data_IF_466444824627
#
_entry.id   IF_466444824627
#
_cell.length_a   1.000
_cell.length_b   1.000
_cell.length_c   1.000
_cell.angle_alpha   90.00
_cell.angle_beta   90.00
_cell.angle_gamma   90.00
#
_symmetry.space_group_name_H-M   'P 1'
#
loop_
_entity.id
_entity.type
_entity.pdbx_description
1 polymer ?
#
# COMPACT_ATOMS: atom_id res chain seq x y z
N UNK A 1 -6.25 35.24 9.37
CA UNK A 1 -5.88 35.90 7.89
C UNK A 1 -7.18 35.12 6.88
N UNK A 2 -8.01 35.72 5.97
CA UNK A 2 -8.55 35.05 4.52
C UNK A 2 -7.37 34.32 3.89
N UNK A 3 -8.03 33.27 3.46
CA UNK A 3 -7.04 32.78 2.86
C UNK A 3 -7.65 33.48 0.94
N UNK A 4 -6.84 33.88 0.41
CA UNK A 4 -7.22 34.34 -1.18
C UNK A 4 -7.31 33.03 -2.07
N UNK A 5 -8.21 33.43 -3.12
CA UNK A 5 -8.42 32.56 -3.96
C UNK A 5 -7.37 31.82 -4.93
N UNK A 6 -5.74 32.43 -5.39
CA UNK A 6 -5.01 32.34 -6.20
C UNK A 6 -4.00 31.67 -5.13
N UNK A 7 -4.02 32.13 -3.67
CA UNK A 7 -3.40 31.08 -2.67
C UNK A 7 -3.74 29.79 -2.43
N UNK A 8 -4.76 29.88 -2.32
CA UNK A 8 -5.55 28.64 -2.67
C UNK A 8 -5.25 27.33 -3.51
N UNK A 9 -5.51 27.46 -4.74
CA UNK A 9 -4.96 27.45 -5.64
C UNK A 9 -3.47 27.03 -5.88
N UNK A 10 -2.64 27.50 -5.55
CA UNK A 10 -1.10 27.62 -5.59
C UNK A 10 -0.72 26.31 -4.23
N UNK A 11 -1.76 26.42 -3.63
CA UNK A 11 -1.43 25.19 -2.06
C UNK A 11 -1.68 23.83 -2.74
N UNK A 12 -3.23 23.63 -3.35
CA UNK A 12 -3.60 23.13 -4.40
C UNK A 12 -2.75 21.95 -5.22
N UNK A 13 -1.83 22.93 -6.14
CA UNK A 13 -0.90 22.39 -6.87
C UNK A 13 -0.13 21.95 -6.08
N UNK A 14 0.69 22.44 -5.35
CA UNK A 14 1.69 21.88 -4.83
C UNK A 14 1.69 20.79 -3.74
N UNK A 15 0.31 20.84 -2.74
CA UNK A 15 0.11 19.68 -2.29
C UNK A 15 0.27 18.42 -3.77
N UNK A 16 -0.73 18.43 -4.33
CA UNK A 16 -1.02 17.53 -5.48
C UNK A 16 0.34 16.85 -5.99
N UNK A 17 1.23 17.31 -6.05
CA UNK A 17 3.10 17.11 -6.71
C UNK A 17 3.70 16.39 -5.31
N UNK A 18 3.82 17.10 -4.30
CA UNK A 18 4.06 16.60 -3.15
C UNK A 18 3.77 15.08 -2.47
N UNK A 19 2.16 14.97 -2.24
CA UNK A 19 1.73 13.68 -2.47
C UNK A 19 2.14 12.99 -3.37
N UNK A 20 2.34 13.38 -4.43
CA UNK A 20 2.37 12.55 -6.01
C UNK A 20 3.83 11.89 -5.59
N UNK A 21 4.95 12.88 -5.18
CA UNK A 21 5.77 12.73 -4.89
C UNK A 21 5.91 11.33 -3.82
N UNK A 22 5.28 11.48 -2.61
CA UNK A 22 5.26 10.84 -1.65
C UNK A 22 4.92 9.42 -2.07
N UNK A 23 4.06 9.00 -2.82
CA UNK A 23 3.37 7.74 -3.55
C UNK A 23 4.83 7.10 -4.19
N UNK A 24 5.29 7.50 -5.04
CA UNK A 24 6.53 7.44 -5.99
C UNK A 24 7.53 7.11 -5.12
N UNK A 25 7.65 8.02 -3.91
CA UNK A 25 8.49 7.74 -2.63
C UNK A 25 8.46 6.26 -1.90
N UNK A 26 7.32 6.44 -1.47
CA UNK A 26 7.01 5.36 -0.74
C UNK A 26 6.54 3.75 -1.31
N UNK A 27 6.19 3.63 -2.70
CA UNK A 27 5.55 2.44 -3.51
C UNK A 27 6.97 1.34 -3.26
N UNK A 28 7.75 1.96 -3.96
CA UNK A 28 9.23 1.08 -4.41
C UNK A 28 9.72 0.76 -3.10
N UNK A 29 9.87 1.26 -1.96
CA UNK A 29 10.03 0.41 -0.79
C UNK A 29 9.31 -0.78 -0.03
N UNK A 30 8.11 -0.44 -0.56
CA UNK A 30 6.82 -1.03 0.06
C UNK A 30 7.12 -2.79 -1.12
N UNK A 31 7.32 -2.39 -2.22
CA UNK A 31 7.46 -3.42 -3.46
C UNK A 31 8.61 -4.17 -2.97
N UNK A 32 9.73 -3.34 -2.94
CA UNK A 32 10.95 -3.86 -2.76
C UNK A 32 10.95 -4.84 -0.84
N UNK A 33 10.87 -4.15 0.06
CA UNK A 33 10.61 -5.37 1.39
C UNK A 33 9.44 -5.58 1.26
N UNK A 34 8.26 -6.22 0.27
CA UNK A 34 7.61 -7.00 0.37
C UNK A 34 8.60 -8.60 -0.60
N UNK A 35 8.90 -7.74 -1.80
CA UNK A 35 9.80 -9.03 -2.52
C UNK A 35 10.58 -9.56 -1.94
N UNK A 36 11.32 -8.93 -1.04
CA UNK A 36 12.60 -9.48 -0.36
C UNK A 36 12.33 -10.38 0.86
N UNK A 37 11.48 -9.83 1.62
CA UNK A 37 10.76 -10.29 2.61
C UNK A 37 10.32 -11.87 2.48
N UNK A 38 9.66 -11.99 0.96
CA UNK A 38 9.21 -13.35 0.24
C UNK A 38 10.06 -14.57 0.08
N UNK A 39 11.14 -13.37 -0.88
CA UNK A 39 11.95 -14.31 -1.65
C UNK A 39 12.83 -15.22 -0.52
N UNK A 40 13.35 -14.00 1.20
CA UNK A 40 14.16 -14.65 1.93
C UNK A 40 13.15 -15.50 2.61
N UNK A 41 12.10 -15.70 2.90
CA UNK A 41 11.08 -16.09 3.26
C UNK A 41 11.19 -17.66 2.93
N UNK A 42 11.08 -17.54 1.38
CA UNK A 42 10.73 -19.08 0.83
C UNK A 42 12.50 -19.95 0.63
N UNK A 43 13.45 -19.02 0.59
CA UNK A 43 14.81 -19.58 0.57
C UNK A 43 15.02 -20.41 2.14
N UNK A 44 14.74 -19.86 3.12
CA UNK A 44 15.48 -19.82 4.87
C UNK A 44 13.96 -20.22 5.42
N UNK A 45 12.72 -20.65 5.18
CA UNK A 45 11.97 -21.47 5.34
C UNK A 45 10.59 -21.65 4.48
N UNK A 46 10.92 -22.55 3.42
CA UNK A 46 10.13 -22.85 2.16
C UNK A 46 8.52 -23.96 2.38
N UNK A 47 7.86 -23.30 2.29
CA UNK A 47 6.48 -24.41 2.56
C UNK A 47 6.95 -25.97 2.07
N UNK A 48 6.64 -26.54 3.35
CA UNK A 48 6.54 -28.08 3.33
C UNK A 48 6.39 -28.61 4.79
N UNK A 49 6.75 -29.66 5.66
CA UNK A 49 7.10 -30.12 6.89
C UNK A 49 8.15 -29.73 7.44
N UNK A 50 7.89 -29.67 8.63
CA UNK A 50 8.64 -29.51 9.81
C UNK A 50 8.83 -30.20 10.92
N UNK A 51 9.58 -30.38 11.67
CA UNK A 51 9.92 -31.08 13.41
C UNK A 51 9.12 -29.48 14.18
N UNK A 52 8.34 -29.91 14.93
CA UNK A 52 8.02 -29.10 15.98
C UNK A 52 8.49 -29.67 17.34
N UNK A 53 9.08 -28.81 18.27
CA UNK A 53 9.65 -29.37 19.47
C UNK A 53 8.43 -28.69 20.68
N UNK A 54 8.02 -29.19 21.53
CA UNK A 54 6.75 -29.08 23.14
C UNK A 54 7.83 -27.83 24.05
N UNK A 55 8.11 -26.85 24.09
CA UNK A 55 8.38 -26.32 24.67
C UNK A 55 10.08 -25.65 24.64
N UNK A 56 10.87 -25.30 25.96
CA UNK A 56 11.66 -24.54 25.47
C UNK A 56 13.03 -26.19 25.23
N UNK A 57 13.89 -26.10 23.88
CA UNK A 57 14.85 -26.75 23.44
C UNK A 57 14.85 -27.83 23.68
N UNK A 58 14.72 -29.09 25.20
CA UNK A 58 15.56 -29.98 25.65
C UNK A 58 14.50 -31.40 25.80
N UNK A 59 13.35 -31.52 25.43
CA UNK A 59 12.56 -32.61 25.27
C UNK A 59 12.05 -33.20 24.30
N UNK A 60 13.34 -34.08 23.84
CA UNK A 60 12.99 -34.47 22.45
C UNK A 60 12.32 -36.01 22.04
N UNK A 61 11.64 -36.39 23.50
CA UNK A 61 10.80 -37.62 23.26
C UNK A 61 9.40 -36.95 22.74
N UNK A 62 8.86 -35.96 22.19
CA UNK A 62 7.48 -34.80 21.77
C UNK A 62 7.81 -34.48 20.58
N UNK A 63 8.40 -35.17 19.87
CA UNK A 63 8.51 -34.44 18.38
C UNK A 63 7.66 -35.04 17.48
N UNK A 64 6.88 -33.78 16.75
CA UNK A 64 5.58 -34.33 16.01
C UNK A 64 5.73 -33.19 14.66
N UNK A 65 5.51 -34.25 13.48
CA UNK A 65 5.81 -33.40 12.33
C UNK A 65 4.57 -32.49 12.11
N UNK A 66 4.73 -31.16 11.24
CA UNK A 66 3.78 -30.15 11.31
C UNK A 66 4.03 -30.21 9.78
N UNK A 67 3.11 -29.40 9.49
CA UNK A 67 3.28 -28.36 7.30
C UNK A 67 3.20 -27.24 7.65
N UNK A 68 3.70 -26.39 7.21
CA UNK A 68 3.67 -24.89 7.07
C UNK A 68 2.88 -24.60 5.59
N UNK A 69 2.75 -23.82 5.61
CA UNK A 69 2.02 -23.36 4.21
C UNK A 69 1.41 -21.61 4.56
N UNK A 70 2.27 -21.28 3.25
CA UNK A 70 1.84 -19.35 3.01
C UNK A 70 0.56 -19.15 2.70
N UNK A 71 -0.19 -18.24 3.16
CA UNK A 71 -1.26 -17.06 2.68
C UNK A 71 -0.26 -16.06 1.87
N UNK A 72 -0.72 -15.81 0.68
CA UNK A 72 0.00 -14.81 -0.13
C UNK A 72 -0.66 -13.61 0.03
N UNK A 73 -2.31 -13.71 0.27
CA UNK A 73 -3.07 -12.21 0.23
C UNK A 73 -2.31 -11.48 1.04
N UNK A 74 -1.54 -11.39 1.85
CA UNK A 74 -1.11 -10.22 2.44
C UNK A 74 -0.22 -9.10 1.39
N UNK A 75 0.56 -10.42 0.69
CA UNK A 75 1.87 -9.53 -0.15
C UNK A 75 1.21 -9.68 -1.40
N UNK A 76 0.03 -9.71 -1.81
CA UNK A 76 -0.55 -9.33 -2.79
C UNK A 76 -1.26 -7.70 -3.21
N UNK A 77 -2.11 -7.80 -1.98
CA UNK A 77 -2.60 -6.34 -1.35
C UNK A 77 -1.13 -5.30 -1.46
N UNK A 78 -0.10 -5.65 -1.08
CA UNK A 78 0.95 -4.61 -0.35
C UNK A 78 1.61 -4.58 -2.31
N UNK A 79 1.78 -5.37 -3.01
CA UNK A 79 1.87 -5.35 -4.65
C UNK A 79 1.28 -4.44 -5.28
N UNK A 80 -0.46 -4.58 -4.68
CA UNK A 80 -1.34 -3.79 -5.82
C UNK A 80 -1.19 -2.52 -5.14
N UNK A 81 -1.26 -2.55 -3.76
CA UNK A 81 -0.83 -0.63 -3.44
C UNK A 81 0.29 0.20 -3.63
N UNK A 82 1.22 -0.77 -3.88
CA UNK A 82 2.31 -0.16 -4.57
C UNK A 82 2.24 -0.30 -5.39
N UNK A 83 2.33 -0.39 -6.60
CA UNK A 83 1.86 -0.68 -8.11
C UNK A 83 1.39 0.55 -8.50
N UNK A 84 -0.15 0.44 -7.79
CA UNK A 84 -0.90 1.62 -7.70
C UNK A 84 -0.21 2.86 -7.52
N UNK A 85 0.48 3.21 -6.60
CA UNK A 85 1.22 4.01 -5.97
C UNK A 85 2.02 4.81 -6.77
N UNK A 86 3.01 3.91 -7.62
CA UNK A 86 3.78 4.20 -8.41
C UNK A 86 3.27 5.10 -9.69
N UNK A 87 1.97 3.87 -10.26
CA UNK A 87 1.87 4.31 -11.32
C UNK A 87 0.71 5.98 -11.73
N UNK A 88 -0.15 5.98 -10.30
CA UNK A 88 -0.94 7.55 -10.27
C UNK A 88 0.08 8.39 -9.41
N UNK A 89 1.07 7.92 -8.68
CA UNK A 89 1.66 9.03 -8.37
C UNK A 89 2.51 9.88 -9.66
N UNK A 90 2.97 8.97 -10.42
CA UNK A 90 3.35 9.56 -11.68
C UNK A 90 2.43 10.15 -12.82
N UNK A 91 1.39 9.72 -12.64
CA UNK A 91 0.35 10.37 -13.34
C UNK A 91 0.01 11.86 -12.49
N UNK A 92 0.06 11.49 -11.40
CA UNK A 92 0.08 13.34 -10.49
C UNK A 92 1.00 13.84 -11.12
N UNK A 93 2.23 13.85 -11.13
CA UNK A 93 3.52 14.86 -11.26
C UNK A 93 3.48 14.95 -12.94
N UNK A 94 2.96 14.25 -13.76
CA UNK A 94 2.81 14.17 -15.32
C UNK A 94 1.44 15.79 -15.22
N UNK A 95 0.40 15.15 -14.53
CA UNK A 95 -0.83 16.44 -14.50
C UNK A 95 -0.35 17.63 -14.08
N UNK A 96 0.27 17.61 -13.16
CA UNK A 96 0.87 19.14 -12.85
C UNK A 96 1.89 19.55 -13.83
N UNK A 97 2.77 19.46 -14.10
CA UNK A 97 3.42 19.85 -15.50
C UNK A 97 2.63 20.42 -16.55
N UNK A 98 1.49 19.55 -16.97
CA UNK A 98 0.69 19.67 -17.84
C UNK A 98 0.09 20.59 -17.63
N UNK A 99 -0.71 20.85 -16.50
CA UNK A 99 -1.69 21.95 -16.00
C UNK A 99 -0.45 23.11 -15.82
N UNK A 100 0.29 23.41 -16.00
CA UNK A 100 1.30 24.16 -15.81
C UNK A 100 2.09 25.11 -17.19
N UNK A 101 1.69 24.01 -18.08
CA UNK A 101 2.25 24.68 -19.15
C UNK A 101 1.07 24.93 -20.49
N UNK A 102 -0.93 24.43 -19.75
CA UNK A 102 -1.54 24.64 -20.76
C UNK A 102 -2.39 26.16 -20.05
N UNK A 103 -2.72 26.91 -20.83
CA UNK A 103 -3.32 28.30 -21.06
C UNK A 103 -4.82 27.53 -21.28
N UNK A 104 -5.28 26.78 -22.08
CA UNK A 104 -6.38 26.52 -23.26
C UNK A 104 -7.47 26.15 -21.98
N UNK A 105 -9.02 25.91 -22.37
CA UNK A 105 -9.96 25.88 -21.66
C UNK A 105 -10.34 24.66 -21.60
N UNK A 106 -10.65 24.11 -22.80
CA UNK A 106 -10.26 22.36 -23.20
C UNK A 106 -9.67 21.21 -22.71
N UNK A 107 -7.99 21.94 -22.81
CA UNK A 107 -7.09 20.65 -22.16
C UNK A 107 -7.15 21.07 -20.66
N UNK A 108 -7.55 21.88 -19.91
CA UNK A 108 -7.28 22.03 -18.63
C UNK A 108 -8.62 21.48 -17.77
N UNK A 109 -9.58 20.83 -18.48
CA UNK A 109 -10.78 19.91 -17.95
C UNK A 109 -10.31 18.68 -18.54
N UNK A 110 -9.55 18.54 -19.36
CA UNK A 110 -9.12 17.00 -19.27
C UNK A 110 -7.98 16.85 -18.48
N UNK A 111 -7.09 17.72 -17.88
CA UNK A 111 -6.09 17.26 -17.19
C UNK A 111 -6.52 17.78 -15.40
N UNK A 112 -7.64 18.15 -15.46
CA UNK A 112 -8.80 17.90 -14.02
C UNK A 112 -8.82 17.02 -14.26
N UNK A 113 -9.67 15.71 -14.98
CA UNK A 113 -10.01 14.55 -15.16
C UNK A 113 -8.84 13.47 -14.85
N UNK A 114 -8.00 13.69 -15.53
CA UNK A 114 -6.41 13.32 -15.27
C UNK A 114 -5.68 13.12 -14.14
N UNK A 115 -6.12 13.98 -13.17
CA UNK A 115 -5.72 14.28 -11.89
C UNK A 115 -6.69 12.91 -11.03
N UNK A 116 -8.16 13.42 -11.04
CA UNK A 116 -9.21 13.30 -10.11
C UNK A 116 -9.23 11.55 -10.21
N UNK A 117 -9.43 10.99 -11.50
CA UNK A 117 -9.69 9.95 -11.37
C UNK A 117 -8.75 8.58 -10.47
N UNK A 118 -7.55 9.28 -11.06
CA UNK A 118 -6.61 8.05 -10.92
C UNK A 118 -5.72 8.13 -9.06
N UNK A 119 -6.56 9.76 -8.71
CA UNK A 119 -5.90 9.84 -7.42
C UNK A 119 -7.24 9.29 -6.57
N UNK A 120 -8.81 9.10 -7.20
CA UNK A 120 -9.75 8.20 -6.24
C UNK A 120 -9.60 7.25 -6.55
N UNK A 121 -8.93 6.25 -7.57
CA UNK A 121 -8.90 5.00 -7.87
C UNK A 121 -7.88 4.24 -6.74
N UNK A 122 -6.55 5.01 -6.83
CA UNK A 122 -5.18 5.01 -5.76
C UNK A 122 -6.22 4.86 -4.61
N UNK A 123 -6.58 5.84 -3.90
CA UNK A 123 -7.53 5.93 -2.72
C UNK A 123 -7.64 4.70 -2.11
N UNK A 124 -8.93 4.35 -3.05
CA UNK A 124 -9.93 3.23 -3.26
C UNK A 124 -8.58 1.55 -2.75
N UNK A 125 -7.53 1.54 -3.69
CA UNK A 125 -6.60 0.46 -3.95
C UNK A 125 -6.13 0.33 -2.40
N UNK A 126 -5.29 1.74 -1.75
CA UNK A 126 -4.85 1.71 -0.76
C UNK A 126 -5.66 1.57 0.35
N UNK A 127 -7.14 2.12 0.23
CA UNK A 127 -8.00 1.75 1.44
C UNK A 127 -8.21 0.59 1.75
N UNK A 128 -8.59 -0.44 0.81
CA UNK A 128 -8.68 -1.81 0.63
C UNK A 128 -7.45 -2.79 1.45
N UNK A 129 -6.29 -2.10 0.75
CA UNK A 129 -5.05 -2.86 1.34
C UNK A 129 -4.72 -2.31 2.58
N UNK A 130 -5.23 -1.06 2.97
CA UNK A 130 -5.02 -0.88 4.51
C UNK A 130 -5.84 -1.62 5.52
N UNK A 131 -6.66 -2.08 4.97
CA UNK A 131 -7.94 -2.81 5.81
C UNK A 131 -7.52 -4.57 6.09
N UNK A 132 -7.12 -4.79 4.71
CA UNK A 132 -6.78 -6.11 4.60
C UNK A 132 -5.72 -6.11 5.42
N UNK A 133 -4.47 -5.46 4.98
CA UNK A 133 -3.47 -5.77 5.85
C UNK A 133 -2.90 -5.29 6.84
N UNK A 134 -3.78 -4.13 7.74
CA UNK A 134 -3.80 -4.22 9.37
C UNK A 134 -5.10 -3.78 10.00
N UNK A 135 -6.04 -4.01 9.71
CA UNK A 135 -7.65 -4.57 10.37
C UNK A 135 -7.42 -5.97 10.27
N UNK A 136 -7.67 -6.55 9.53
CA UNK A 136 -8.02 -8.21 8.39
C UNK A 136 -6.59 -8.65 9.22
N UNK A 137 -5.66 -8.89 9.06
CA UNK A 137 -4.40 -9.73 9.35
C UNK A 137 -4.54 -9.77 11.42
N UNK A 138 -4.87 -8.45 11.97
CA UNK A 138 -4.61 -8.67 13.19
C UNK A 138 -6.24 -8.91 14.00
N UNK A 139 -7.40 -9.56 13.31
CA UNK A 139 -8.58 -9.93 13.79
C UNK A 139 -8.85 -11.72 13.09
N UNK A 140 -8.10 -11.24 11.65
CA UNK A 140 -9.11 -12.62 11.20
C UNK A 140 -7.91 -14.09 11.23
N UNK A 141 -6.65 -13.72 11.49
CA UNK A 141 -6.05 -14.97 12.04
C UNK A 141 -6.34 -16.31 12.53
N UNK A 142 -7.68 -16.30 13.11
CA UNK A 142 -8.47 -17.07 13.67
C UNK A 142 -7.33 -18.56 14.34
N UNK A 143 -6.60 -17.94 14.87
CA UNK A 143 -5.60 -18.75 15.73
C UNK A 143 -4.56 -20.24 14.72
N UNK A 144 -4.86 -19.97 13.64
CA UNK A 144 -4.18 -20.96 12.18
C UNK A 144 -2.81 -20.64 12.49
N UNK A 145 -2.75 -19.46 12.90
CA UNK A 145 -0.67 -18.67 13.08
C UNK A 145 -0.51 -18.77 14.27
N UNK A 146 -1.21 -19.81 15.21
CA UNK A 146 -0.93 -19.86 16.60
C UNK A 146 0.28 -20.98 16.65
N UNK A 147 1.40 -20.56 17.39
CA UNK A 147 2.63 -21.61 17.94
C UNK A 147 2.12 -22.70 19.03
N UNK A 148 0.50 -22.37 19.33
CA UNK A 148 0.44 -23.35 20.36
C UNK A 148 -0.74 -24.30 19.52
N UNK A 149 -1.05 -24.23 18.40
CA UNK A 149 -1.29 -25.05 17.40
C UNK A 149 -0.56 -26.53 17.70
N UNK A 150 1.21 -26.09 17.65
CA UNK A 150 1.91 -26.96 16.82
C UNK A 150 1.75 -27.97 18.21
N UNK A 151 0.98 -28.08 19.33
CA UNK A 151 0.60 -29.60 20.32
C UNK A 151 -0.11 -30.68 19.41
N UNK A 152 -0.29 -30.40 18.57
CA UNK A 152 -1.60 -31.49 17.89
C UNK A 152 -0.56 -31.67 16.80
N UNK A 153 -0.06 -33.56 17.07
CA UNK A 153 0.47 -33.79 15.39
C UNK A 153 -0.57 -33.44 14.34
N UNK A 154 0.35 -33.45 12.81
CA UNK A 154 -0.30 -33.40 11.63
C UNK A 154 -1.12 -32.07 11.23
N UNK A 155 -0.60 -31.50 12.34
CA UNK A 155 -1.33 -29.94 12.44
C UNK A 155 -1.07 -29.18 11.12
N UNK A 156 -1.57 -28.12 10.45
CA UNK A 156 -1.10 -27.66 8.99
C UNK A 156 -1.31 -26.07 9.55
N UNK A 157 -0.05 -25.82 9.18
CA UNK A 157 -0.39 -24.36 9.64
C UNK A 157 -0.65 -23.37 8.43
N UNK A 158 -1.47 -22.56 8.79
CA UNK A 158 -1.29 -21.09 7.35
C UNK A 158 -1.37 -20.06 8.10
N UNK A 159 -0.54 -19.62 7.41
CA UNK A 159 0.21 -18.17 7.96
C UNK A 159 0.39 -17.30 7.15
N UNK A 160 0.27 -16.09 6.85
CA UNK A 160 1.00 -15.47 6.00
C UNK A 160 2.45 -15.33 6.79
N UNK A 161 3.30 -15.11 5.44
CA UNK A 161 4.93 -14.80 5.77
C UNK A 161 5.88 -14.29 7.02
N UNK A 162 5.18 -13.30 7.09
CA UNK A 162 5.23 -12.01 7.76
C UNK A 162 5.22 -12.90 9.41
N UNK A 163 3.88 -13.54 9.25
CA UNK A 163 3.43 -14.32 11.06
C UNK A 163 4.28 -15.26 11.33
N UNK A 164 4.39 -16.15 9.95
CA UNK A 164 5.54 -16.74 10.31
C UNK A 164 6.77 -16.94 10.48
N UNK A 165 7.66 -15.78 10.10
CA UNK A 165 8.58 -15.02 10.39
C UNK A 165 8.78 -14.72 12.08
N UNK A 166 7.95 -13.41 12.63
CA UNK A 166 7.86 -13.21 13.75
C UNK A 166 7.33 -13.96 15.04
N UNK A 167 6.31 -15.37 14.35
CA UNK A 167 5.45 -15.87 15.40
C UNK A 167 6.22 -17.15 15.76
N UNK A 168 6.97 -18.07 14.44
CA UNK A 168 6.19 -19.63 14.81
C UNK A 168 8.00 -20.13 14.31
N UNK A 169 8.82 -19.23 13.03
CA UNK A 169 9.54 -20.08 12.45
C UNK A 169 10.85 -20.42 13.60
N UNK A 170 10.97 -19.77 14.57
CA UNK A 170 12.22 -19.83 15.53
C UNK A 170 11.93 -21.24 16.37
N UNK A 171 10.53 -21.66 16.32
CA UNK A 171 10.21 -23.50 16.65
C UNK A 171 10.49 -24.20 16.16
N UNK A 172 11.04 -23.78 14.88
CA UNK A 172 11.30 -25.04 13.81
C UNK A 172 12.32 -25.77 13.57
N UNK A 173 12.61 -27.37 13.80
CA UNK A 173 13.94 -27.53 13.24
C UNK A 173 13.73 -28.63 12.13
N UNK A 174 14.63 -28.11 11.07
CA UNK A 174 14.54 -28.67 9.56
C UNK A 174 14.81 -30.26 9.69
N UNK A 175 14.60 -31.11 9.43
CA UNK A 175 15.30 -32.99 9.22
C UNK A 175 16.05 -33.15 8.73
N UNK A 176 16.39 -32.35 7.55
CA UNK A 176 17.28 -32.35 6.75
C UNK A 176 18.60 -31.76 6.65
N UNK A 177 18.52 -30.57 7.24
CA UNK A 177 19.74 -29.80 7.37
C UNK A 177 20.51 -29.73 8.60
N UNK A 178 21.67 -30.25 8.96
CA UNK A 178 22.52 -30.52 9.76
C UNK A 178 23.00 -29.43 10.77
N UNK A 179 22.96 -27.52 9.71
CA UNK A 179 23.23 -26.74 10.17
C UNK A 179 22.38 -25.84 10.30
N UNK A 180 22.00 -25.08 11.22
CA UNK A 180 21.26 -23.95 11.26
C UNK A 180 21.47 -23.18 9.73
N UNK A 181 20.63 -22.91 9.23
CA UNK A 181 20.76 -22.42 7.85
C UNK A 181 20.69 -20.65 7.84
N UNK A 182 20.47 -20.47 9.21
CA UNK A 182 21.35 -19.30 9.24
C UNK A 182 20.87 -18.95 10.94
N UNK A 183 21.74 -18.11 11.89
CA UNK A 183 20.91 -18.36 13.23
C UNK A 183 19.51 -17.95 13.76
N UNK A 184 18.66 -18.23 14.12
CA UNK A 184 17.28 -18.02 14.51
C UNK A 184 17.06 -16.69 14.57
N UNK A 185 17.97 -16.07 15.45
CA UNK A 185 18.38 -14.50 15.75
C UNK A 185 18.07 -13.49 14.30
N UNK A 186 19.08 -13.97 13.37
CA UNK A 186 18.70 -13.10 12.36
C UNK A 186 17.55 -13.39 11.11
N UNK A 187 17.02 -14.44 11.57
CA UNK A 187 16.06 -14.53 10.93
C UNK A 187 14.13 -14.14 11.47
N UNK A 188 14.63 -13.79 12.15
CA UNK A 188 13.09 -13.04 13.69
C UNK A 188 13.66 -11.46 13.49
N UNK A 189 15.10 -11.07 13.68
CA UNK A 189 15.41 -10.19 13.81
C UNK A 189 15.16 -8.93 12.12
N UNK A 190 15.65 -9.59 11.02
CA UNK A 190 15.95 -9.50 9.81
C UNK A 190 14.40 -9.32 8.76
N UNK A 191 13.80 -11.01 8.90
CA UNK A 191 13.02 -11.33 7.77
C UNK A 191 11.43 -10.70 8.52
N UNK A 192 11.35 -10.72 9.81
CA UNK A 192 10.26 -10.16 10.58
C UNK A 192 10.05 -8.75 10.46
N UNK A 193 11.19 -7.99 10.90
CA UNK A 193 11.67 -6.28 10.71
C UNK A 193 11.08 -6.07 9.17
N UNK A 194 11.56 -6.62 8.43
CA UNK A 194 11.61 -6.07 6.98
C UNK A 194 10.06 -6.31 6.64
N UNK A 195 9.49 -7.10 6.77
CA UNK A 195 8.53 -7.31 6.50
C UNK A 195 7.33 -6.97 7.06
N UNK A 196 7.40 -6.41 8.80
CA UNK A 196 6.59 -5.60 9.45
C UNK A 196 7.08 -4.15 8.67
N UNK A 197 7.61 -3.85 8.59
CA UNK A 197 7.66 -2.67 8.26
C UNK A 197 7.79 -2.34 6.54
N UNK A 198 7.39 -3.28 5.68
CA UNK A 198 6.50 -3.27 4.24
C UNK A 198 4.84 -2.63 4.63
N UNK A 199 4.45 -4.02 5.56
CA UNK A 199 3.20 -3.50 6.18
C UNK A 199 2.82 -2.03 6.59
N UNK A 200 3.92 -2.04 7.84
CA UNK A 200 3.46 -0.42 8.14
C UNK A 200 3.51 0.86 7.49
N UNK A 201 4.33 0.43 6.22
CA UNK A 201 4.46 1.80 5.39
C UNK A 201 3.13 1.79 4.65
N UNK A 202 2.58 1.27 4.72
CA UNK A 202 0.75 1.01 4.15
C UNK A 202 0.18 2.13 4.60
N UNK A 203 0.12 2.44 5.81
CA UNK A 203 -0.05 3.85 6.40
C UNK A 203 0.27 5.14 5.56
N UNK A 204 1.44 5.21 5.81
CA UNK A 204 2.00 6.39 5.34
C UNK A 204 1.62 6.61 3.57
N UNK A 205 1.30 5.33 3.28
CA UNK A 205 0.48 5.31 1.67
C UNK A 205 -0.57 5.74 1.57
N UNK A 206 -0.91 5.34 2.37
CA UNK A 206 -2.78 5.40 2.82
C UNK A 206 -3.06 6.75 3.13
N UNK A 207 -1.94 7.59 3.71
CA UNK A 207 -2.62 8.78 4.08
C UNK A 207 -2.25 9.92 3.06
N UNK A 208 -0.58 9.52 2.33
CA UNK A 208 -0.48 10.35 0.99
C UNK A 208 -1.59 10.27 -0.26
N UNK A 209 -2.36 9.01 -0.25
CA UNK A 209 -3.63 8.71 -0.77
C UNK A 209 -4.81 9.76 -0.95
N UNK A 210 -5.20 9.48 0.31
CA UNK A 210 -6.24 10.34 0.97
C UNK A 210 -5.86 12.17 0.58
N UNK A 211 -4.63 12.15 1.17
CA UNK A 211 -4.54 13.73 0.65
C UNK A 211 -4.64 14.04 -0.79
N UNK A 212 -3.96 13.40 -1.55
CA UNK A 212 -3.66 12.87 -2.83
C UNK A 212 -4.77 12.99 -3.86
N UNK A 213 -5.82 12.19 -3.52
CA UNK A 213 -7.18 12.35 -3.36
C UNK A 213 -8.18 14.28 -2.94
N UNK A 214 -8.15 14.27 -1.59
CA UNK A 214 -8.65 14.81 -1.12
C UNK A 214 -8.28 16.44 -1.77
N UNK A 215 -7.06 16.97 -2.21
CA UNK A 215 -6.16 17.88 -2.98
C UNK A 215 -6.74 17.86 -4.78
N UNK A 216 -6.73 16.79 -5.11
CA UNK A 216 -7.22 16.86 -6.51
C UNK A 216 -8.54 16.91 -6.80
N UNK A 217 -9.80 16.49 -5.74
CA UNK A 217 -10.92 17.07 -5.63
C UNK A 217 -10.97 18.56 -5.03
N UNK A 218 -10.80 18.93 -4.45
CA UNK A 218 -10.53 20.59 -3.78
C UNK A 218 -10.00 21.41 -4.93
N UNK A 219 -9.20 21.00 -5.95
CA UNK A 219 -8.31 21.72 -7.22
C UNK A 219 -9.97 21.62 -8.11
N UNK A 220 -10.62 20.74 -8.13
CA UNK A 220 -11.62 20.26 -9.13
C UNK A 220 -12.93 21.37 -8.99
N UNK A 221 -13.71 21.17 -7.45
CA UNK A 221 -14.23 22.28 -6.97
C UNK A 221 -13.83 23.97 -7.20
N UNK A 222 -12.36 23.92 -6.58
CA UNK A 222 -12.05 25.43 -6.88
C UNK A 222 -12.29 25.95 -8.34
N UNK A 223 -11.27 25.21 -9.07
CA UNK A 223 -11.35 25.15 -10.73
C UNK A 223 -13.01 25.33 -11.52
N UNK A 224 -13.96 24.52 -10.81
CA UNK A 224 -15.67 24.38 -11.34
C UNK A 224 -16.22 25.90 -10.68
N UNK A 225 -15.34 26.67 -9.58
CA UNK A 225 -16.02 27.64 -8.87
C UNK A 225 -15.89 28.94 -9.83
N UNK A 226 -14.42 28.97 -10.27
CA UNK A 226 -14.00 29.69 -11.08
C UNK A 226 -14.59 29.92 -12.31
N UNK A 227 -14.90 28.63 -12.95
CA UNK A 227 -15.50 29.06 -14.24
C UNK A 227 -17.02 29.03 -14.26
N UNK A 228 -17.48 29.09 -12.93
CA UNK A 228 -19.14 29.57 -13.12
C UNK A 228 -18.87 31.44 -12.62
N UNK A 229 -17.92 31.92 -12.37
CA UNK A 229 -17.77 33.47 -12.59
C UNK A 229 -17.38 34.51 -13.91
N UNK A 230 -16.66 33.46 -14.40
CA UNK A 230 -16.09 33.75 -16.18
C UNK A 230 -17.14 33.35 -17.26
N UNK A 231 -17.73 34.39 -17.54
CA UNK A 231 -19.02 33.95 -18.67
C UNK A 231 -18.75 33.06 -19.88
N UNK A 232 -19.05 31.82 -19.87
CA UNK A 232 -18.33 31.08 -21.00
C UNK A 232 -18.71 31.87 -22.79
N UNK A 233 -17.73 30.89 -23.36
CA UNK A 233 -17.96 31.91 -24.58
C UNK A 233 -19.23 31.89 -25.54
N UNK A 234 -20.10 30.63 -24.82
CA UNK A 234 -21.27 30.56 -25.47
C UNK A 234 -22.54 31.41 -24.46
N UNK A 235 -22.34 31.79 -23.26
CA UNK A 235 -22.69 32.58 -22.53
C UNK A 235 -22.42 34.39 -23.13
N UNK A 236 -21.57 34.50 -23.76
CA UNK A 236 -21.47 35.29 -24.10
C UNK A 236 -21.66 35.84 -25.63
N UNK A 237 -21.53 34.99 -26.40
CA UNK A 237 -22.49 35.17 -27.88
C UNK A 237 -23.59 34.79 -27.38
N UNK A 238 -24.32 34.28 -26.92
CA UNK A 238 -25.60 34.73 -26.41
C UNK A 238 -26.14 35.57 -25.72
N UNK A 239 -25.31 35.99 -24.86
CA UNK A 239 -25.35 37.82 -24.75
C UNK A 239 -25.38 38.81 -25.94
N UNK A 240 -24.47 39.27 -26.56
CA UNK A 240 -23.90 39.40 -27.87
C UNK A 240 -25.64 39.28 -28.90
N UNK A 241 -26.02 38.16 -29.29
CA UNK A 241 -27.25 37.69 -29.97
C UNK A 241 -28.70 38.41 -28.82
N UNK A 242 -28.79 38.63 -27.42
CA UNK A 242 -29.92 39.39 -27.50
C UNK A 242 -29.71 40.90 -27.13
N UNK A 243 -28.38 41.15 -27.51
CA UNK A 243 -28.04 42.88 -27.84
C UNK A 243 -28.14 43.57 -28.81
N UNK A 244 -28.03 42.48 -30.31
CA UNK A 244 -28.63 43.03 -31.42
C UNK A 244 -30.05 43.02 -31.85
N UNK A 245 -30.61 42.47 -31.09
CA UNK A 245 -32.18 42.79 -31.00
C UNK A 245 -32.59 43.72 -30.36
#
# INVERSE_FOLDING_TARGET
MALTWPQLHTILNCGVLFFSLALVGLSPAIVYLTAHGVHWMNKAYPQGYYEWYRGPSWDMDTKHQIRLMFDSTNEEMLYAAGAAGILFGVVGIVGFFLARQTSKPSTRKATLILQVLPSSITFLITFVAFIFTQVVYDTDNRGKCDWTSGYNPNNVFRCTREQAACNIVGYFKMPDYPEPLQPIYDTKMGICGETQTARHLLAPLFVASVLFCGMSVGKLLVEKRKMRFVESADERIERLERQEE
#
